data_IF_808203451741
#
_entry.id   IF_808203451741
#
_cell.length_a   1.000
_cell.length_b   1.000
_cell.length_c   1.000
_cell.angle_alpha   90.00
_cell.angle_beta   90.00
_cell.angle_gamma   90.00
#
_symmetry.space_group_name_H-M   'P 1'
#
loop_
_entity.id
_entity.type
_entity.pdbx_description
1 polymer ?
#
# COMPACT_ATOMS: atom_id res chain seq x y z
N UNK A 1 8.82 2.35 -10.62
CA UNK A 1 8.97 1.66 -9.62
C UNK A 1 10.34 2.25 -8.53
N UNK A 2 11.55 2.72 -9.15
CA UNK A 2 11.97 3.29 -8.08
C UNK A 2 12.23 4.04 -7.40
N UNK A 3 11.82 5.33 -7.74
CA UNK A 3 11.31 6.34 -7.29
C UNK A 3 9.94 6.15 -5.80
N UNK A 4 8.76 5.35 -6.66
CA UNK A 4 8.21 5.18 -5.01
C UNK A 4 9.02 4.80 -4.00
N UNK A 5 9.84 3.45 -4.58
CA UNK A 5 11.04 2.82 -3.31
C UNK A 5 11.51 3.52 -2.78
N UNK A 6 12.44 4.69 -3.30
CA UNK A 6 13.02 5.84 -2.59
C UNK A 6 12.26 6.51 -1.84
N UNK A 7 11.24 7.06 -2.45
CA UNK A 7 10.17 7.82 -1.40
C UNK A 7 9.72 6.89 -0.04
N UNK A 8 9.13 5.72 -0.59
CA UNK A 8 8.86 4.90 0.32
C UNK A 8 10.00 3.95 1.78
N UNK A 9 11.16 4.30 1.36
CA UNK A 9 12.38 4.08 2.01
C UNK A 9 12.60 5.62 3.19
N UNK A 10 12.11 6.93 3.04
CA UNK A 10 12.48 7.93 3.09
C UNK A 10 11.48 8.41 4.15
N UNK A 11 10.50 7.61 4.18
CA UNK A 11 8.75 7.21 4.91
C UNK A 11 9.07 7.16 6.19
N UNK A 12 9.66 6.22 6.78
CA UNK A 12 9.87 5.66 8.32
C UNK A 12 10.61 6.74 8.92
N UNK A 13 11.47 7.66 8.32
CA UNK A 13 12.24 8.55 9.01
C UNK A 13 11.67 9.81 10.02
N UNK A 14 10.08 9.70 9.22
CA UNK A 14 9.54 10.87 9.36
C UNK A 14 8.43 10.71 10.25
N UNK A 15 7.72 9.43 11.01
CA UNK A 15 6.67 9.15 11.62
C UNK A 15 6.90 7.92 12.36
N UNK A 16 6.81 9.26 13.73
CA UNK A 16 6.51 8.49 15.34
C UNK A 16 5.47 8.47 15.56
N UNK A 17 4.44 6.97 15.50
CA UNK A 17 3.50 6.66 15.55
C UNK A 17 2.53 5.56 16.58
N UNK A 18 1.86 6.10 17.05
CA UNK A 18 1.12 5.11 18.23
C UNK A 18 0.60 3.29 17.84
N UNK A 19 0.39 3.43 16.28
CA UNK A 19 -0.47 2.07 16.35
C UNK A 19 0.31 1.93 14.89
N UNK A 20 0.67 0.76 14.80
CA UNK A 20 1.89 0.03 13.63
C UNK A 20 0.59 0.37 12.08
N UNK A 21 -0.73 -0.10 11.97
CA UNK A 21 -1.57 -0.16 10.70
C UNK A 21 -2.10 1.32 10.13
N UNK A 22 -2.17 2.40 11.09
CA UNK A 22 -2.50 3.81 10.47
C UNK A 22 -1.17 5.01 10.60
N UNK A 23 0.11 4.02 10.43
CA UNK A 23 0.87 4.74 10.15
C UNK A 23 1.53 4.05 8.92
N UNK A 24 1.05 2.83 8.37
CA UNK A 24 1.36 1.87 7.38
C UNK A 24 0.15 3.02 6.16
N UNK A 25 -0.62 3.26 6.89
CA UNK A 25 -1.76 3.92 5.34
C UNK A 25 -1.14 5.08 5.30
N UNK A 26 -1.38 6.06 6.18
CA UNK A 26 -0.33 7.69 6.10
C UNK A 26 1.04 7.05 5.19
N UNK A 27 1.57 6.37 5.55
CA UNK A 27 2.44 6.28 4.64
C UNK A 27 2.92 6.16 3.23
N UNK A 28 1.69 5.27 2.84
CA UNK A 28 1.57 4.56 1.97
C UNK A 28 1.59 5.65 1.09
N UNK A 29 -0.03 6.37 1.68
CA UNK A 29 -0.54 7.52 0.93
C UNK A 29 0.33 9.21 0.34
N UNK A 30 1.17 9.43 1.69
CA UNK A 30 2.53 10.05 1.75
C UNK A 30 3.26 9.80 0.60
N UNK A 31 3.73 8.71 0.39
CA UNK A 31 4.64 8.51 -0.79
C UNK A 31 4.25 8.05 -2.06
N UNK A 32 3.02 7.88 -2.48
CA UNK A 32 1.93 7.63 -3.78
C UNK A 32 2.09 9.28 -4.08
N UNK A 33 1.62 9.90 -3.46
CA UNK A 33 1.64 11.55 -4.06
C UNK A 33 2.48 12.48 -3.97
N UNK A 34 3.97 11.62 -3.63
CA UNK A 34 4.92 12.16 -3.55
C UNK A 34 5.81 11.64 -4.99
N UNK A 35 5.42 10.20 -5.27
CA UNK A 35 5.90 9.76 -6.18
C UNK A 35 5.41 9.26 -7.29
N UNK A 36 3.58 9.39 -7.53
CA UNK A 36 2.76 9.74 -8.42
C UNK A 36 3.56 10.73 -9.62
N UNK A 37 4.18 12.08 -8.91
CA UNK A 37 4.29 13.43 -9.89
C UNK A 37 5.06 13.01 -10.86
N UNK A 38 6.37 12.21 -10.20
CA UNK A 38 7.23 12.13 -10.75
C UNK A 38 7.28 10.80 -11.86
N UNK A 39 6.45 10.30 -12.18
CA UNK A 39 6.34 9.18 -12.63
C UNK A 39 5.41 9.05 -13.55
N UNK A 40 4.51 10.11 -13.44
CA UNK A 40 2.98 10.54 -14.56
C UNK A 40 4.20 11.33 -15.72
N UNK A 41 5.01 12.29 -15.13
CA UNK A 41 5.84 13.22 -15.99
C UNK A 41 7.00 12.38 -17.11
N UNK A 42 7.06 11.02 -16.60
CA UNK A 42 7.90 10.55 -17.25
C UNK A 42 7.01 9.76 -18.37
N UNK A 43 6.16 9.11 -17.39
CA UNK A 43 5.27 8.15 -18.50
C UNK A 43 4.85 9.33 -19.28
N UNK A 44 3.88 10.18 -19.15
CA UNK A 44 3.91 11.01 -19.94
C UNK A 44 4.55 11.59 -20.89
N UNK A 45 5.39 11.91 -20.94
CA UNK A 45 6.73 12.54 -21.44
C UNK A 45 7.14 11.51 -22.97
N UNK A 46 7.44 9.70 -22.54
CA UNK A 46 7.35 8.75 -23.33
C UNK A 46 5.92 8.63 -24.16
N UNK A 47 5.06 8.35 -23.93
CA UNK A 47 3.61 8.56 -24.46
C UNK A 47 3.57 10.03 -25.27
N UNK A 48 4.45 10.78 -25.03
CA UNK A 48 3.77 12.31 -26.17
C UNK A 48 4.99 11.93 -26.96
N UNK A 49 6.26 11.27 -27.04
CA UNK A 49 7.31 11.05 -27.73
C UNK A 49 6.83 9.96 -28.69
N UNK A 50 6.01 8.94 -28.29
CA UNK A 50 5.29 7.73 -29.32
C UNK A 50 3.94 8.31 -30.27
N UNK A 51 3.74 9.30 -29.19
CA UNK A 51 2.50 9.91 -30.07
C UNK A 51 2.95 11.14 -31.17
N UNK A 52 3.94 11.51 -30.84
CA UNK A 52 4.71 12.58 -31.81
C UNK A 52 5.20 11.82 -33.59
N UNK A 53 5.27 10.29 -33.37
CA UNK A 53 5.56 9.37 -34.49
C UNK A 53 3.99 9.45 -35.14
N UNK A 54 3.25 9.23 -35.08
CA UNK A 54 1.38 9.77 -35.66
C UNK A 54 1.87 10.63 -36.57
N UNK A 55 2.49 11.48 -36.74
CA UNK A 55 2.79 12.39 -37.74
C UNK A 55 3.25 12.16 -39.15
N UNK A 56 3.89 10.80 -39.09
CA UNK A 56 4.68 10.09 -39.83
C UNK A 56 3.70 8.94 -40.66
N UNK A 57 3.90 9.49 -41.98
CA UNK A 57 2.92 8.69 -43.32
C UNK A 57 2.63 7.62 -43.43
N UNK A 58 3.58 7.01 -42.35
CA UNK A 58 3.73 5.14 -42.51
C UNK A 58 2.42 4.77 -41.77
N UNK A 59 1.58 3.70 -42.16
CA UNK A 59 0.62 3.14 -41.57
C UNK A 59 1.07 2.28 -40.51
N UNK A 60 1.96 1.14 -40.57
CA UNK A 60 1.97 0.69 -39.56
C UNK A 60 2.91 1.25 -37.78
N UNK A 61 3.59 2.13 -38.26
CA UNK A 61 4.01 3.22 -37.07
C UNK A 61 3.23 4.01 -36.65
N UNK A 62 2.01 4.18 -36.85
CA UNK A 62 0.28 5.53 -36.48
C UNK A 62 -0.01 3.83 -35.41
N UNK A 63 -0.13 2.90 -35.84
CA UNK A 63 -1.17 1.95 -34.88
C UNK A 63 -0.06 1.44 -33.96
N UNK A 64 1.55 1.26 -34.36
CA UNK A 64 2.56 1.09 -33.11
C UNK A 64 2.30 2.23 -31.53
N UNK A 65 2.49 3.74 -32.62
CA UNK A 65 2.37 4.65 -31.26
C UNK A 65 1.50 4.79 -30.56
N UNK A 66 0.04 4.81 -30.98
CA UNK A 66 -1.06 4.22 -30.18
C UNK A 66 -1.38 3.57 -29.01
N UNK A 67 -0.91 2.37 -29.91
CA UNK A 67 -0.57 0.83 -28.48
C UNK A 67 0.50 1.20 -27.40
N UNK A 68 1.54 1.82 -27.68
CA UNK A 68 2.57 2.45 -26.75
C UNK A 68 2.17 3.13 -25.94
N UNK A 69 1.74 4.37 -26.40
CA UNK A 69 0.92 5.43 -25.97
C UNK A 69 -0.08 4.59 -24.36
N UNK A 70 -1.08 3.82 -25.10
CA UNK A 70 -2.15 3.34 -24.41
C UNK A 70 -1.59 2.46 -22.62
N UNK A 71 -0.48 1.85 -23.36
CA UNK A 71 0.54 0.65 -22.56
C UNK A 71 1.13 1.82 -21.55
N UNK A 72 1.66 2.63 -21.61
CA UNK A 72 2.15 3.42 -20.75
C UNK A 72 1.84 3.90 -20.16
N UNK A 73 0.18 4.68 -20.09
CA UNK A 73 -0.92 4.84 -19.48
C UNK A 73 -1.04 3.55 -18.39
N UNK A 74 -1.56 2.47 -19.49
CA UNK A 74 -1.95 0.94 -18.33
C UNK A 74 -1.07 0.62 -17.24
N UNK A 75 0.13 0.83 -17.47
CA UNK A 75 1.69 0.73 -17.14
C UNK A 75 1.39 1.89 -15.36
N UNK A 76 1.24 2.97 -15.90
CA UNK A 76 1.11 4.43 -14.53
C UNK A 76 0.10 3.52 -13.75
N UNK A 77 -1.13 3.24 -14.63
CA UNK A 77 -2.15 2.67 -13.42
C UNK A 77 -1.70 1.60 -13.05
N UNK A 78 -1.41 0.68 -13.14
CA UNK A 78 -0.70 -0.40 -13.05
C UNK A 78 0.37 -0.14 -11.77
N UNK A 79 0.95 0.53 -11.65
CA UNK A 79 2.08 1.25 -10.98
C UNK A 79 1.75 1.72 -9.72
N UNK A 80 0.66 2.20 -9.61
CA UNK A 80 -0.21 3.18 -8.29
C UNK A 80 -1.30 2.07 -7.88
N UNK A 81 -2.15 0.93 -8.13
CA UNK A 81 -2.58 0.24 -7.85
C UNK A 81 -1.97 -1.05 -7.01
N UNK A 82 -0.48 -1.53 -7.79
CA UNK A 82 0.31 -2.67 -7.21
C UNK A 82 0.70 -2.40 -6.25
N UNK A 83 1.32 -0.89 -6.09
CA UNK A 83 2.38 -0.82 -4.85
C UNK A 83 1.15 -1.22 -3.49
N UNK A 84 0.40 -0.35 -2.97
CA UNK A 84 -0.52 -0.64 -2.00
C UNK A 84 -1.02 -1.83 -1.91
N UNK A 85 -1.15 -2.48 -3.48
CA UNK A 85 -1.52 -3.98 -3.32
C UNK A 85 -0.66 -4.40 -2.33
N UNK A 86 0.51 -4.76 -2.94
CA UNK A 86 1.71 -5.60 -2.56
C UNK A 86 1.88 -5.07 -0.87
N UNK A 87 1.93 -3.64 -0.37
CA UNK A 87 2.12 -3.47 1.34
C UNK A 87 1.10 -4.35 2.07
N UNK A 88 -0.23 -4.20 1.54
CA UNK A 88 -1.31 -4.93 1.95
C UNK A 88 -0.98 -6.37 2.08
N UNK A 89 -0.93 -6.88 1.27
CA UNK A 89 -0.54 -8.15 1.24
C UNK A 89 0.66 -8.43 2.11
N UNK A 90 1.74 -7.53 2.14
CA UNK A 90 2.75 -8.15 3.13
C UNK A 90 2.42 -7.83 4.75
N UNK A 91 1.89 -7.05 5.08
CA UNK A 91 1.23 -6.95 6.23
C UNK A 91 0.39 -7.99 6.66
N UNK A 92 -0.91 -8.34 5.67
CA UNK A 92 -1.71 -9.49 5.83
C UNK A 92 -0.53 -10.82 6.15
N UNK A 93 0.52 -10.90 5.17
CA UNK A 93 1.10 -12.16 5.40
C UNK A 93 2.33 -12.22 6.52
N UNK A 94 2.54 -11.45 6.81
CA UNK A 94 3.31 -11.31 8.32
C UNK A 94 2.28 -11.75 9.55
N UNK A 95 1.21 -11.07 9.32
CA UNK A 95 0.29 -11.57 10.49
C UNK A 95 -0.31 -12.63 10.05
N UNK A 96 -0.20 -13.82 9.20
CA UNK A 96 -0.50 -14.77 9.09
C UNK A 96 0.56 -15.68 9.26
N UNK A 97 1.66 -14.98 8.79
CA UNK A 97 2.85 -16.06 9.59
C UNK A 97 3.03 -16.14 10.87
N UNK A 98 3.14 -14.91 11.27
CA UNK A 98 2.92 -14.97 12.76
C UNK A 98 2.06 -16.01 13.43
N UNK A 99 0.69 -15.83 12.72
CA UNK A 99 -0.66 -16.64 13.31
C UNK A 99 -0.02 -18.24 12.96
N UNK A 100 0.65 -18.74 12.07
CA UNK A 100 0.89 -20.13 11.64
C UNK A 100 1.94 -20.29 12.50
N UNK A 101 2.90 -19.56 12.77
CA UNK A 101 3.99 -19.61 14.04
C UNK A 101 3.48 -19.56 15.35
N UNK A 102 2.69 -18.74 15.96
CA UNK A 102 1.96 -18.69 16.98
C UNK A 102 0.88 -19.49 17.28
N UNK A 103 0.26 -20.15 16.51
CA UNK A 103 -0.40 -21.46 16.61
C UNK A 103 0.45 -22.44 16.63
N UNK A 104 1.31 -22.52 16.13
CA UNK A 104 2.09 -24.09 16.06
C UNK A 104 3.12 -23.59 17.02
N UNK A 105 3.49 -22.99 17.86
CA UNK A 105 4.09 -22.15 18.91
C UNK A 105 2.82 -22.35 19.86
N UNK A 106 1.75 -22.31 19.96
CA UNK A 106 0.67 -22.09 20.84
C UNK A 106 0.18 -23.65 21.02
N UNK A 107 0.25 -24.07 19.99
CA UNK A 107 -0.58 -25.72 20.09
C UNK A 107 0.76 -26.41 20.89
N UNK A 108 2.20 -26.34 20.68
CA UNK A 108 3.39 -26.97 20.42
C UNK A 108 3.57 -27.02 22.17
N UNK A 109 3.76 -25.59 22.82
CA UNK A 109 4.20 -24.69 23.61
C UNK A 109 2.81 -24.74 24.95
N UNK A 110 1.53 -24.63 24.60
CA UNK A 110 0.92 -24.28 25.17
C UNK A 110 -0.89 -25.07 24.99
N UNK A 111 -0.55 -26.09 24.93
CA UNK A 111 -1.67 -27.21 24.46
C UNK A 111 -3.13 -27.29 25.61
N UNK A 112 -3.67 -25.97 25.22
CA UNK A 112 -5.05 -25.05 26.35
C UNK A 112 -5.38 -24.40 25.29
N UNK A 113 -6.60 -24.51 24.87
CA UNK A 113 -7.66 -23.55 23.91
C UNK A 113 -7.80 -22.15 24.60
N UNK A 114 -7.99 -21.46 22.89
CA UNK A 114 -8.03 -19.81 23.18
C UNK A 114 -8.89 -19.29 24.18
N UNK A 115 -8.09 -18.06 24.91
CA UNK A 115 -9.03 -17.37 26.21
C UNK A 115 -8.61 -15.90 25.76
N UNK A 116 -8.78 -16.12 24.15
CA UNK A 116 -8.49 -14.23 24.28
C UNK A 116 -9.53 -13.77 23.48
N UNK A 117 -10.58 -13.95 23.43
CA UNK A 117 -11.84 -13.39 23.57
C UNK A 117 -12.54 -12.75 24.74
N UNK A 118 -12.30 -12.54 25.55
CA UNK A 118 -12.95 -12.66 27.34
C UNK A 118 -12.38 -10.87 27.41
N UNK A 119 -11.04 -10.42 27.33
CA UNK A 119 -10.42 -9.82 27.31
C UNK A 119 -11.06 -8.51 27.17
N UNK A 120 -10.95 -7.98 25.56
CA UNK A 120 -11.17 -6.91 24.85
C UNK A 120 -12.84 -6.27 25.12
N UNK A 121 -13.60 -7.04 25.82
CA UNK A 121 -15.01 -6.90 26.28
C UNK A 121 -15.09 -6.22 27.63
N UNK A 122 -13.98 -6.30 28.24
CA UNK A 122 -13.96 -5.88 29.52
C UNK A 122 -13.64 -4.31 29.21
N UNK A 123 -12.60 -4.03 28.67
CA UNK A 123 -12.07 -2.99 28.62
C UNK A 123 -13.25 -1.88 27.62
N UNK A 124 -14.05 -2.22 27.05
CA UNK A 124 -15.41 -1.76 26.78
C UNK A 124 -15.92 -1.46 27.59
N UNK A 125 -16.59 -2.20 28.75
CA UNK A 125 -17.17 -1.93 29.61
C UNK A 125 -17.05 -0.83 30.82
N UNK A 126 -15.97 -0.73 30.98
CA UNK A 126 -15.09 0.06 32.14
C UNK A 126 -15.10 1.81 31.48
N UNK A 127 -15.13 2.07 30.02
CA UNK A 127 -15.08 3.30 29.63
C UNK A 127 -16.82 3.73 29.74
N UNK A 128 -17.45 2.78 29.45
CA UNK A 128 -19.24 3.26 30.20
C UNK A 128 -19.31 4.07 31.28
N UNK A 129 -18.79 3.57 31.88
CA UNK A 129 -19.12 3.95 33.49
C UNK A 129 -18.75 5.65 34.24
N UNK A 130 -17.80 6.04 33.51
CA UNK A 130 -17.20 7.05 33.68
C UNK A 130 -17.31 8.58 33.69
N UNK A 131 -18.71 8.54 32.68
CA UNK A 131 -19.53 9.87 32.39
C UNK A 131 -20.60 10.58 32.97
N UNK A 132 -20.68 9.86 33.67
CA UNK A 132 -21.79 9.87 35.44
C UNK A 132 -21.97 10.53 36.30
N UNK A 133 -20.79 11.01 36.60
CA UNK A 133 -19.89 11.47 37.45
C UNK A 133 -19.34 12.63 37.43
N UNK A 134 -19.09 13.76 36.64
CA UNK A 134 -18.94 15.30 37.51
C UNK A 134 -19.79 16.16 36.15
N UNK A 135 -20.86 16.37 37.28
CA UNK A 135 -21.82 17.56 37.15
C UNK A 135 -20.93 18.79 37.71
#
# INVERSE_FOLDING_TARGET
VFVVWEHWQQAPALLDARSAEAALVHRTAWTLEKSAGSMAATSVTTAVAFLANLASFICPVRIFGLWMALLLLCNYLLVITWFPCIILLHHHMKEQGCKNSLAAVSFVLYGRGPRSSAVALQEAEDDAHGDSEEA
#
